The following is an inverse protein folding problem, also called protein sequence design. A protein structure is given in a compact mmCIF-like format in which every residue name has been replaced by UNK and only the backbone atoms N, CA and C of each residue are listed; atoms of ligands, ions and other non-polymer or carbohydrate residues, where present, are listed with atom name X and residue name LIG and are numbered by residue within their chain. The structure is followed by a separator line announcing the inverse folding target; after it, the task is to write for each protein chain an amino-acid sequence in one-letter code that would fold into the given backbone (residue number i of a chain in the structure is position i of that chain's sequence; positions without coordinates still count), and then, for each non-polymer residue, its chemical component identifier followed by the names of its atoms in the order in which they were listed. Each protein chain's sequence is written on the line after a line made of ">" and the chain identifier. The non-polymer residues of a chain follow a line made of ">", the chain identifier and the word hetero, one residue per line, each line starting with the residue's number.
data_IF_519833695223
#
_entry.id   IF_519833695223
#
_cell.length_a   1.000
_cell.length_b   1.000
_cell.length_c   1.000
_cell.angle_alpha   90.00
_cell.angle_beta   90.00
_cell.angle_gamma   90.00
#
_symmetry.space_group_name_H-M   'P 1'
#
loop_
_entity.id
_entity.type
_entity.pdbx_description
1 polymer ?
#
# COMPACT_ATOMS: atom_id res chain seq x y z
N UNK A 1 11.87 -1.75 -4.91
CA UNK A 1 10.85 -1.55 -5.72
C UNK A 1 9.69 -1.38 -5.67
N UNK A 2 8.97 -0.35 -6.02
CA UNK A 2 8.16 0.61 -5.40
C UNK A 2 6.81 0.07 -5.85
N UNK A 3 5.47 0.51 -5.05
CA UNK A 3 4.24 0.66 -5.59
C UNK A 3 4.23 1.66 -6.62
N UNK A 4 3.47 1.50 -7.55
CA UNK A 4 3.09 1.81 -8.62
C UNK A 4 1.44 2.56 -8.32
N UNK A 5 0.49 3.31 -8.49
CA UNK A 5 -0.47 3.70 -8.71
C UNK A 5 -0.65 4.75 -10.00
N UNK A 6 -1.66 4.75 -10.77
CA UNK A 6 -2.16 5.56 -12.07
C UNK A 6 -3.16 5.58 -12.32
N UNK A 7 -3.43 6.39 -12.54
CA UNK A 7 -4.91 6.83 -12.99
C UNK A 7 -5.01 7.06 -14.74
N UNK A 8 -5.72 5.86 -15.46
CA UNK A 8 -5.94 6.37 -16.70
C UNK A 8 -7.53 6.74 -17.16
N UNK A 9 -7.02 7.60 -18.54
CA UNK A 9 -8.93 8.08 -18.96
C UNK A 9 -9.78 6.33 -19.72
N UNK A 10 -10.35 6.43 -19.28
CA UNK A 10 -11.57 5.23 -19.83
C UNK A 10 -10.95 5.52 -20.84
N UNK A 11 -12.04 6.50 -21.85
CA UNK A 11 -11.96 6.73 -23.24
C UNK A 11 -10.72 6.40 -24.36
N UNK A 12 -9.77 6.55 -23.58
CA UNK A 12 -8.54 6.45 -24.84
C UNK A 12 -7.35 5.69 -24.19
N UNK A 13 -7.50 5.15 -22.91
CA UNK A 13 -6.16 4.25 -21.99
C UNK A 13 -5.23 5.07 -22.08
N UNK A 14 -5.02 6.52 -21.90
CA UNK A 14 -3.57 7.79 -22.10
C UNK A 14 -3.72 7.92 -20.15
N UNK A 15 -2.35 7.67 -19.51
CA UNK A 15 -2.21 8.05 -18.17
C UNK A 15 -2.27 9.46 -18.12
N UNK A 16 -3.03 9.59 -17.36
CA UNK A 16 -3.76 11.31 -16.63
C UNK A 16 -2.38 11.18 -15.27
N UNK A 17 -2.32 10.51 -14.48
CA UNK A 17 -1.46 10.71 -13.86
C UNK A 17 -0.71 9.29 -13.50
N UNK A 18 0.35 9.56 -12.59
CA UNK A 18 0.66 8.34 -11.83
C UNK A 18 1.60 8.90 -11.19
N UNK A 19 1.92 7.87 -9.68
CA UNK A 19 2.36 8.22 -8.86
C UNK A 19 3.23 6.92 -8.19
N UNK A 20 4.42 6.88 -7.57
CA UNK A 20 5.52 5.79 -7.10
C UNK A 20 5.36 6.20 -5.45
N UNK A 21 4.96 4.95 -4.64
CA UNK A 21 5.15 4.74 -3.45
C UNK A 21 6.14 4.23 -2.61
N UNK A 22 7.40 4.94 -2.32
CA UNK A 22 8.29 3.99 -1.38
C UNK A 22 8.61 4.33 0.37
N UNK A 23 8.91 3.14 0.62
CA UNK A 23 9.35 4.00 2.09
C UNK A 23 11.06 3.61 2.51
N UNK A 24 11.55 3.42 1.22
CA UNK A 24 13.07 2.78 1.97
C UNK A 24 13.75 1.42 1.58
N UNK A 25 12.06 0.97 0.80
CA UNK A 25 12.90 -0.59 0.60
C UNK A 25 12.33 -0.96 -1.00
N UNK A 26 11.18 -1.94 -0.72
CA UNK A 26 9.92 -2.38 -1.59
C UNK A 26 8.77 -3.00 -1.04
N UNK A 27 8.00 -1.87 -2.27
CA UNK A 27 6.56 -1.66 -1.64
C UNK A 27 5.86 -2.12 -2.77
N UNK A 28 4.58 -2.59 -2.29
CA UNK A 28 3.11 -3.84 -3.24
C UNK A 28 2.04 -3.49 -2.50
N UNK A 29 0.99 -3.06 -3.39
CA UNK A 29 -0.09 -2.97 -3.52
C UNK A 29 -0.61 -3.78 -4.33
N UNK A 30 -1.68 -4.77 -3.06
CA UNK A 30 -2.30 -6.06 -3.70
C UNK A 30 -3.77 -5.21 -3.42
N UNK A 31 -4.48 -4.62 -3.00
CA UNK A 31 -5.95 -4.49 -3.57
C UNK A 31 -5.72 -2.93 -3.25
N UNK A 32 -7.15 -2.32 -3.55
CA UNK A 32 -7.55 -1.07 -3.61
C UNK A 32 -8.82 -0.70 -4.17
N UNK A 33 -9.32 -0.04 -2.80
CA UNK A 33 -10.75 0.55 -3.00
C UNK A 33 -10.94 2.30 -3.44
N UNK A 34 -11.98 2.77 -3.48
CA UNK A 34 -12.45 4.23 -3.28
C UNK A 34 -13.39 3.99 -2.48
N UNK A 35 -13.45 4.75 -1.35
CA UNK A 35 -14.59 5.21 -0.44
C UNK A 35 -14.01 6.45 0.61
N UNK A 36 -15.46 7.04 0.64
CA UNK A 36 -15.57 8.68 0.89
C UNK A 36 -14.66 9.40 0.70
N UNK A 37 -14.32 9.74 -0.78
CA UNK A 37 -13.50 10.83 -1.41
C UNK A 37 -11.98 10.25 -1.03
N UNK A 38 -11.47 9.10 -1.04
CA UNK A 38 -10.08 8.84 -1.26
C UNK A 38 -10.10 7.25 -1.27
N UNK A 39 -8.82 7.39 -2.23
CA UNK A 39 -8.68 5.69 -1.96
C UNK A 39 -7.91 5.12 -0.86
N UNK A 40 -8.39 3.99 -0.74
CA UNK A 40 -7.37 2.95 0.55
C UNK A 40 -6.82 2.06 0.18
N UNK A 41 -5.90 1.35 0.03
CA UNK A 41 -4.60 0.24 -0.35
C UNK A 41 -4.06 -0.50 0.55
N UNK A 42 -4.24 -1.88 0.37
CA UNK A 42 -3.15 -2.51 1.28
C UNK A 42 -2.52 -3.25 0.14
N UNK A 43 -1.56 -3.41 1.18
CA UNK A 43 -0.69 -4.58 0.67
C UNK A 43 1.25 -4.72 1.68
N UNK A 44 1.77 -4.54 1.19
CA UNK A 44 3.31 -4.93 2.12
C UNK A 44 4.02 -3.75 1.55
N UNK A 45 4.94 -3.06 2.89
CA UNK A 45 5.38 -2.15 2.70
C UNK A 45 6.74 -3.15 3.44
N UNK A 46 8.36 -2.56 3.04
CA UNK A 46 9.44 -2.83 3.85
C UNK A 46 10.08 -1.59 4.35
N UNK A 47 10.53 -1.98 6.06
CA UNK A 47 11.47 -1.49 6.03
C UNK A 47 12.53 -0.75 5.87
N UNK A 48 13.42 0.24 5.83
CA UNK A 48 15.11 0.46 4.89
C UNK A 48 15.89 -0.55 5.68
N UNK A 49 16.63 -0.86 4.60
CA UNK A 49 17.51 -2.13 4.23
C UNK A 49 16.86 -3.24 4.11
N UNK A 50 15.89 -3.43 4.02
CA UNK A 50 14.78 -4.18 3.19
C UNK A 50 14.92 -5.66 4.24
N UNK A 51 14.71 -6.81 3.29
CA UNK A 51 14.76 -8.16 4.13
C UNK A 51 13.43 -8.76 4.36
N UNK A 52 12.88 -10.00 4.55
CA UNK A 52 11.99 -11.28 4.78
C UNK A 52 11.54 -10.73 6.47
N UNK A 53 12.02 -10.67 7.12
CA UNK A 53 12.53 -10.22 8.97
C UNK A 53 11.62 -8.65 8.83
N UNK A 54 11.60 -7.77 7.91
CA UNK A 54 10.96 -6.45 7.77
C UNK A 54 10.05 -6.35 6.75
N UNK A 55 9.58 -6.82 6.38
CA UNK A 55 7.72 -6.91 5.56
C UNK A 55 7.06 -7.00 5.98
N UNK A 56 5.96 -5.40 6.27
CA UNK A 56 5.12 -5.21 7.12
C UNK A 56 3.62 -5.43 5.98
N UNK A 57 2.20 -5.55 7.00
CA UNK A 57 1.54 -5.38 6.05
C UNK A 57 1.29 -3.46 6.43
N UNK A 58 0.68 -3.13 5.08
CA UNK A 58 0.47 -1.65 5.22
C UNK A 58 -0.97 -0.98 4.67
N UNK A 59 -2.02 -0.45 5.89
CA UNK A 59 -2.92 0.05 4.96
C UNK A 59 -2.53 2.12 4.50
N UNK A 60 -2.82 2.39 3.81
CA UNK A 60 -2.28 3.53 3.21
C UNK A 60 -3.56 3.86 2.61
N UNK A 61 -3.99 5.25 2.56
CA UNK A 61 -4.80 6.40 2.33
C UNK A 61 -4.26 6.99 1.63
N UNK A 62 -4.81 7.73 0.45
CA UNK A 62 -4.56 8.27 -0.78
C UNK A 62 -5.22 9.29 -1.08
N UNK A 63 -5.09 10.72 -1.61
CA UNK A 63 -6.55 11.16 -2.41
C UNK A 63 -6.64 10.99 -3.94
N UNK A 64 -7.80 11.51 -4.29
CA UNK A 64 -7.81 11.54 -5.53
C UNK A 64 -6.46 11.73 -6.47
N UNK A 65 -5.97 12.79 -5.89
CA UNK A 65 -4.66 12.80 -7.10
C UNK A 65 -3.50 12.28 -7.11
N UNK A 66 -3.59 11.19 -6.32
CA UNK A 66 -2.40 9.75 -5.35
C UNK A 66 -1.17 11.11 -4.92
N UNK A 67 -1.86 11.47 -3.97
CA UNK A 67 -0.98 12.53 -2.45
C UNK A 67 -1.52 11.09 -1.60
N UNK A 68 -0.28 10.29 -1.01
CA UNK A 68 -0.32 9.74 0.23
C UNK A 68 -0.19 10.74 1.40
N UNK A 69 -2.02 10.33 2.16
CA UNK A 69 -2.15 11.58 3.46
C UNK A 69 -1.65 10.34 4.48
N UNK A 70 -2.06 9.32 4.72
CA UNK A 70 -1.08 8.18 5.64
C UNK A 70 -0.77 7.00 5.38
N UNK A 71 0.36 6.31 6.12
CA UNK A 71 0.29 5.15 5.81
C UNK A 71 0.47 4.39 7.27
N UNK A 72 -0.59 3.36 7.91
CA UNK A 72 -0.03 2.89 8.70
C UNK A 72 0.42 1.39 8.52
N UNK A 73 1.63 1.06 9.08
CA UNK A 73 2.54 0.16 9.20
C UNK A 73 1.84 -1.07 10.62
N UNK A 74 1.43 -2.31 10.49
CA UNK A 74 0.98 -3.14 11.69
C UNK A 74 2.43 -3.87 11.66
N UNK A 75 2.83 -3.73 13.01
CA UNK A 75 3.83 -4.43 13.40
C UNK A 75 3.23 -6.20 14.29
N UNK A 76 3.94 -6.62 13.83
CA UNK A 76 4.19 -7.75 14.79
C UNK A 76 5.73 -7.73 15.29
N UNK A 77 5.65 -7.84 16.71
CA UNK A 77 6.60 -8.06 17.24
C UNK A 77 6.96 -9.83 16.42
N UNK A 78 8.82 -9.21 16.22
CA UNK A 78 9.25 -10.42 15.46
C UNK A 78 10.36 -10.68 16.20
N UNK A 79 10.86 -12.41 16.83
CA UNK A 79 12.14 -12.32 17.49
C UNK A 79 13.66 -12.02 16.65
N UNK A 80 14.40 -11.30 16.53
CA UNK A 80 16.05 -11.23 15.91
C UNK A 80 16.11 -12.82 15.20
N UNK A 81 16.05 -12.27 14.28
CA UNK A 81 16.76 -13.34 12.87
C UNK A 81 15.59 -14.18 12.45
N UNK A 82 14.14 -14.43 13.27
CA UNK A 82 13.01 -14.78 12.11
C UNK A 82 12.31 -13.93 11.14
N UNK A 83 12.00 -14.64 9.86
CA UNK A 83 11.15 -14.61 9.00
C UNK A 83 9.50 -13.48 9.30
N UNK A 84 9.90 -12.48 8.79
CA UNK A 84 8.19 -12.06 9.10
C UNK A 84 7.59 -11.47 7.85
N UNK A 85 7.31 -12.36 6.91
CA UNK A 85 6.61 -12.26 5.27
C UNK A 85 5.28 -11.92 5.77
N UNK A 86 4.94 -10.71 6.35
CA UNK A 86 3.70 -10.41 6.65
C UNK A 86 3.19 -9.49 5.51
N UNK A 87 1.97 -9.88 4.84
CA UNK A 87 1.42 -9.43 3.76
C UNK A 87 -0.45 -8.83 4.11
N UNK A 88 -0.98 -7.82 3.60
CA UNK A 88 -2.65 -7.97 3.77
C UNK A 88 -2.84 -8.21 2.36
N UNK A 89 -3.60 -8.59 1.83
CA UNK A 89 -4.30 -9.00 0.81
C UNK A 89 -5.97 -8.89 0.35
N UNK A 90 -6.20 -8.07 1.17
CA UNK A 90 -7.74 -7.73 0.87
C UNK A 90 -8.16 -6.46 1.75
N UNK A 91 -8.94 -5.72 1.34
CA UNK A 91 -9.64 -4.64 2.37
C UNK A 91 -11.16 -4.60 1.58
N UNK A 92 -12.11 -4.94 2.62
CA UNK A 92 -13.47 -4.31 2.76
C UNK A 92 -13.95 -2.74 3.23
N UNK A 93 -15.07 -2.11 2.86
CA UNK A 93 -15.85 -1.37 3.33
C UNK A 93 -16.58 -2.08 4.63
N UNK A 94 -16.18 -2.14 6.00
CA UNK A 94 -17.36 -2.99 7.34
C UNK A 94 -18.45 -2.41 7.14
N UNK A 95 -19.17 -1.29 6.88
CA UNK A 95 -19.85 0.01 7.30
C UNK A 95 -20.25 -0.60 8.76
N UNK A 96 -19.70 -1.31 9.82
CA UNK A 96 -20.44 -1.51 10.81
C UNK A 96 -21.01 -2.95 11.25
N UNK A 97 -21.16 -3.33 10.31
CA UNK A 97 -22.02 -4.74 10.78
C UNK A 97 -21.57 -5.60 11.77
#
# INVERSE_FOLDING_TARGET
>A
CDAVLLELDRNSGNTVWSQNYHLGSCETFNEMIIHANSIYTTGRYNFAGGGTDKMRPALTQIDLNGNALWSRLYLVDVAPGVNARLYSTDLIVDNGL
#
